data_IF_339598603317
#
_entry.id   IF_339598603317
#
_cell.length_a   1.000
_cell.length_b   1.000
_cell.length_c   1.000
_cell.angle_alpha   90.00
_cell.angle_beta   90.00
_cell.angle_gamma   90.00
#
_symmetry.space_group_name_H-M   'P 1'
#
loop_
_entity.id
_entity.type
_entity.pdbx_description
1 polymer ?
#
# COMPACT_ATOMS: atom_id res chain seq x y z
N UNK A 1 20.95 9.42 -13.92
CA UNK A 1 20.05 8.23 -12.92
C UNK A 1 20.04 9.01 -11.70
N UNK A 2 20.85 9.37 -11.04
CA UNK A 2 20.42 10.43 -9.61
C UNK A 2 20.12 11.51 -9.99
N UNK A 3 20.37 12.36 -10.76
CA UNK A 3 19.76 13.76 -10.98
C UNK A 3 17.91 13.40 -11.37
N UNK A 4 17.35 12.40 -12.03
CA UNK A 4 16.24 11.78 -12.24
C UNK A 4 15.51 11.30 -11.37
N UNK A 5 16.45 10.57 -10.42
CA UNK A 5 15.42 10.25 -9.26
C UNK A 5 15.12 11.41 -8.15
N UNK A 6 16.07 12.61 -8.32
CA UNK A 6 15.70 13.43 -7.42
C UNK A 6 14.83 14.33 -8.17
N UNK A 7 14.37 14.75 -8.80
CA UNK A 7 13.54 15.53 -10.04
C UNK A 7 12.43 14.65 -9.80
N UNK A 8 12.31 13.26 -10.05
CA UNK A 8 11.10 12.44 -9.66
C UNK A 8 10.42 12.61 -8.33
N UNK A 9 11.70 12.30 -7.60
CA UNK A 9 11.30 12.71 -5.77
C UNK A 9 10.76 13.90 -5.03
N UNK A 10 11.45 15.31 -5.95
CA UNK A 10 10.76 16.59 -5.97
C UNK A 10 9.55 16.55 -5.99
N UNK A 11 8.78 16.11 -7.26
CA UNK A 11 7.74 15.74 -8.28
C UNK A 11 6.81 15.03 -7.07
N UNK A 12 7.08 13.99 -6.55
CA UNK A 12 6.47 13.19 -5.31
C UNK A 12 6.23 13.76 -3.88
N UNK A 13 7.08 14.68 -3.81
CA UNK A 13 6.94 15.56 -2.92
C UNK A 13 5.69 16.62 -2.75
N UNK A 14 5.76 17.25 -3.85
CA UNK A 14 4.56 18.11 -3.96
C UNK A 14 3.07 17.56 -4.10
N UNK A 15 2.57 15.94 -3.79
CA UNK A 15 1.90 15.72 -4.19
C UNK A 15 1.72 14.86 -2.84
N UNK A 16 2.34 15.87 -2.08
CA UNK A 16 1.62 16.02 -0.17
C UNK A 16 1.76 14.30 0.54
N UNK A 17 2.71 13.57 -0.48
CA UNK A 17 2.91 12.04 0.64
C UNK A 17 3.74 12.19 1.55
N UNK A 18 3.40 11.33 2.56
CA UNK A 18 4.70 11.14 3.79
C UNK A 18 5.47 9.84 3.36
N UNK A 19 6.47 10.04 2.48
CA UNK A 19 7.37 9.27 1.47
C UNK A 19 8.55 8.85 2.13
N UNK A 20 8.78 8.98 3.45
CA UNK A 20 9.98 8.32 3.80
C UNK A 20 10.64 7.04 3.30
N UNK A 21 9.84 6.23 3.25
CA UNK A 21 10.13 4.58 3.01
C UNK A 21 11.07 4.53 1.15
N UNK A 22 10.06 4.95 0.18
CA UNK A 22 10.01 4.75 -0.96
C UNK A 22 11.37 6.20 -1.99
N UNK A 23 11.24 6.71 -0.91
CA UNK A 23 12.58 7.72 -0.82
C UNK A 23 14.21 6.97 -0.99
N UNK A 24 14.49 6.45 0.25
CA UNK A 24 15.71 5.35 1.18
C UNK A 24 15.51 4.42 0.14
N UNK A 25 14.42 3.84 -0.20
CA UNK A 25 14.36 2.55 -1.35
C UNK A 25 15.27 3.51 -2.86
N UNK A 26 14.93 4.27 -3.03
CA UNK A 26 15.25 4.63 -4.89
C UNK A 26 16.73 5.29 -4.37
N UNK A 27 17.15 6.05 -3.02
CA UNK A 27 18.54 6.25 -3.49
C UNK A 27 19.29 5.10 -3.20
N UNK A 28 19.29 4.57 -2.19
CA UNK A 28 19.71 3.17 -1.99
C UNK A 28 20.07 2.34 -3.42
N UNK A 29 18.91 2.36 -3.98
CA UNK A 29 19.01 1.72 -5.50
C UNK A 29 19.88 2.03 -6.40
N UNK A 30 19.97 3.53 -6.04
CA UNK A 30 21.00 4.59 -7.06
C UNK A 30 22.17 4.06 -6.99
N UNK A 31 22.92 3.92 -5.90
CA UNK A 31 23.65 4.11 -5.01
C UNK A 31 24.28 2.79 -5.62
N UNK A 32 23.87 1.56 -5.55
CA UNK A 32 23.95 -0.09 -6.10
C UNK A 32 23.95 0.33 -7.21
N UNK A 33 23.18 1.08 -7.95
CA UNK A 33 23.66 1.40 -9.68
C UNK A 33 25.10 1.58 -10.05
N UNK A 34 25.25 2.93 -9.05
CA UNK A 34 26.64 3.50 -9.59
C UNK A 34 27.46 2.91 -9.18
N UNK A 35 27.56 2.27 -8.04
CA UNK A 35 28.61 1.01 -7.59
C UNK A 35 29.32 0.24 -8.86
N UNK A 36 28.12 0.65 -9.67
CA UNK A 36 28.38 -0.36 -10.71
C UNK A 36 28.52 0.10 -12.76
N UNK A 37 28.41 1.52 -12.78
CA UNK A 37 28.78 2.43 -13.18
C UNK A 37 27.34 1.82 -14.12
N UNK A 38 26.53 2.18 -13.89
CA UNK A 38 25.29 2.06 -14.68
C UNK A 38 24.26 3.27 -14.73
N UNK A 39 24.10 4.07 -15.91
CA UNK A 39 23.89 5.30 -15.74
C UNK A 39 22.48 4.81 -16.11
N UNK A 40 21.50 4.02 -16.54
CA UNK A 40 20.34 4.28 -16.78
C UNK A 40 20.19 2.13 -15.50
N UNK A 41 18.67 2.32 -15.86
CA UNK A 41 17.81 1.44 -14.72
C UNK A 41 17.74 -0.18 -16.10
N UNK A 42 18.42 -0.74 -15.41
CA UNK A 42 18.68 -2.11 -16.40
C UNK A 42 17.98 -3.48 -15.36
N UNK A 43 17.08 -3.87 -16.13
CA UNK A 43 16.38 -5.58 -15.19
C UNK A 43 16.98 -6.01 -14.54
N UNK A 44 17.97 -6.63 -14.64
CA UNK A 44 18.92 -7.42 -14.21
C UNK A 44 19.35 -6.68 -12.75
N UNK A 45 20.02 -5.85 -12.73
CA UNK A 45 20.68 -4.70 -11.84
C UNK A 45 19.52 -4.54 -10.80
N UNK A 46 18.16 -3.87 -11.32
CA UNK A 46 17.08 -3.71 -10.37
C UNK A 46 16.23 -5.46 -9.56
N UNK A 47 16.65 -6.48 -10.41
CA UNK A 47 16.32 -7.62 -9.69
C UNK A 47 17.13 -8.06 -8.85
N UNK A 48 18.36 -8.04 -8.98
CA UNK A 48 19.66 -8.01 -8.06
C UNK A 48 20.10 -7.25 -7.08
N UNK A 49 19.35 -5.92 -6.80
CA UNK A 49 19.05 -4.58 -5.98
C UNK A 49 17.65 -5.57 -4.89
N UNK A 50 16.81 -5.67 -5.63
CA UNK A 50 15.84 -5.78 -4.99
C UNK A 50 15.78 -7.28 -3.77
N UNK A 51 16.51 -8.40 -4.88
CA UNK A 51 16.89 -9.69 -4.01
C UNK A 51 17.52 -9.39 -2.44
N UNK A 52 18.59 -8.32 -2.37
CA UNK A 52 19.23 -8.04 -1.11
C UNK A 52 17.79 -7.26 -0.32
N UNK A 53 16.66 -8.17 -0.32
CA UNK A 53 15.17 -7.93 0.77
C UNK A 53 15.44 -9.07 1.64
N UNK A 54 15.11 -9.15 3.01
CA UNK A 54 15.20 -10.20 4.23
C UNK A 54 13.83 -11.00 3.30
N UNK A 55 12.85 -10.81 3.13
CA UNK A 55 11.75 -11.68 2.64
C UNK A 55 11.19 -11.11 1.61
N UNK A 56 10.74 -11.80 1.12
CA UNK A 56 9.74 -11.97 -0.53
C UNK A 56 8.89 -10.73 -0.60
N UNK A 57 8.26 -10.03 0.67
CA UNK A 57 7.69 -8.79 0.42
C UNK A 57 8.14 -7.85 -0.22
N UNK A 58 9.00 -7.75 0.94
CA UNK A 58 10.16 -6.46 0.99
C UNK A 58 10.85 -6.54 -0.23
N UNK A 59 11.26 -8.20 -0.94
CA UNK A 59 12.04 -7.96 -2.55
C UNK A 59 10.97 -7.39 -3.52
N UNK A 60 9.73 -7.84 -3.26
CA UNK A 60 8.65 -7.44 -4.55
C UNK A 60 8.52 -5.95 -4.08
N UNK A 61 8.34 -5.25 -2.32
CA UNK A 61 7.79 -3.70 -2.57
C UNK A 61 9.15 -3.02 -3.29
N UNK A 62 10.46 -3.39 -2.77
CA UNK A 62 11.66 -2.89 -3.44
C UNK A 62 11.70 -2.77 -5.26
N UNK A 63 11.38 -3.80 -5.75
CA UNK A 63 11.04 -4.00 -6.66
C UNK A 63 10.41 -3.14 -7.74
N UNK A 64 8.97 -2.80 -6.45
CA UNK A 64 8.18 -2.13 -7.51
C UNK A 64 8.23 -0.66 -7.10
N UNK A 65 9.06 -0.23 -6.12
CA UNK A 65 9.48 1.10 -6.05
C UNK A 65 10.14 1.90 -7.14
N UNK A 66 11.10 0.30 -7.58
CA UNK A 66 12.32 1.10 -9.17
C UNK A 66 10.79 1.07 -10.28
N UNK A 67 10.07 0.23 -9.81
CA UNK A 67 8.82 -0.07 -11.30
C UNK A 67 8.57 1.05 -11.51
N UNK A 68 7.71 2.08 -10.47
CA UNK A 68 6.77 3.32 -10.33
C UNK A 68 8.14 4.30 -10.78
N UNK A 69 9.62 4.49 -10.99
CA UNK A 69 10.44 5.54 -11.07
C UNK A 69 10.53 5.11 -12.23
N UNK A 70 10.69 4.20 -12.70
CA UNK A 70 10.79 3.66 -14.08
C UNK A 70 9.96 4.24 -15.06
N UNK A 71 8.88 3.79 -15.05
CA UNK A 71 7.50 4.06 -15.43
C UNK A 71 7.46 5.68 -16.02
N UNK A 72 7.65 6.57 -14.60
CA UNK A 72 7.72 7.81 -14.91
C UNK A 72 8.83 8.32 -15.35
N UNK A 73 10.13 8.10 -15.22
CA UNK A 73 11.13 8.82 -15.99
C UNK A 73 11.21 8.01 -17.02
N UNK A 74 10.54 6.69 -17.94
CA UNK A 74 10.51 6.25 -19.35
C UNK A 74 9.81 7.28 -20.13
N UNK A 75 8.97 8.10 -19.87
CA UNK A 75 8.41 9.22 -20.84
C UNK A 75 8.84 10.35 -20.97
N UNK A 76 10.23 10.66 -20.68
CA UNK A 76 11.25 11.22 -20.87
C UNK A 76 12.44 10.75 -21.39
N UNK A 77 13.38 9.79 -21.29
CA UNK A 77 13.90 9.36 -21.42
C UNK A 77 13.66 7.89 -21.64
N UNK A 78 14.43 7.39 -22.68
CA UNK A 78 14.12 5.81 -23.80
C UNK A 78 14.99 5.01 -23.58
N UNK A 79 16.10 5.39 -22.55
CA UNK A 79 17.19 3.97 -22.04
C UNK A 79 16.75 3.37 -21.12
N UNK A 80 15.78 3.58 -20.27
CA UNK A 80 15.21 3.00 -18.85
C UNK A 80 14.43 1.33 -19.16
N UNK A 81 15.25 0.22 -19.10
CA UNK A 81 14.37 -0.84 -18.92
C UNK A 81 13.30 -0.78 -17.91
N UNK A 82 12.20 -1.59 -18.33
CA UNK A 82 11.34 -1.57 -17.41
C UNK A 82 11.32 -3.16 -16.79
N UNK A 83 11.38 -3.24 -15.25
CA UNK A 83 11.53 -4.38 -14.70
C UNK A 83 10.23 -5.26 -14.51
N UNK A 84 10.48 -6.77 -14.47
CA UNK A 84 9.22 -7.65 -14.35
C UNK A 84 8.40 -7.40 -12.73
N UNK A 85 7.40 -6.59 -12.68
CA UNK A 85 7.10 -6.04 -11.52
C UNK A 85 6.52 -6.99 -10.47
N UNK A 86 6.58 -8.27 -10.99
CA UNK A 86 6.23 -9.56 -10.08
C UNK A 86 7.57 -9.97 -10.09
N UNK A 87 8.30 -10.66 -10.28
CA UNK A 87 9.39 -11.43 -10.18
C UNK A 87 9.69 -12.29 -9.55
N UNK A 88 8.95 -11.45 -8.07
CA UNK A 88 9.53 -12.26 -6.37
C UNK A 88 8.27 -13.38 -6.19
N UNK A 89 6.96 -13.02 -7.16
CA UNK A 89 5.83 -13.74 -6.95
C UNK A 89 5.21 -13.47 -5.33
N UNK A 90 5.61 -12.16 -5.24
CA UNK A 90 4.99 -11.43 -3.71
C UNK A 90 3.29 -11.58 -4.07
N UNK A 91 2.68 -12.79 -3.59
CA UNK A 91 1.18 -12.60 -2.90
C UNK A 91 0.81 -12.19 -1.76
N UNK A 92 0.19 -11.08 -1.73
CA UNK A 92 -0.31 -10.45 -0.61
C UNK A 92 -1.45 -11.11 -0.27
N UNK A 93 -1.60 -12.01 1.16
CA UNK A 93 -2.68 -12.88 1.59
C UNK A 93 -3.77 -12.20 2.10
N UNK A 94 -4.61 -11.99 1.23
CA UNK A 94 -5.57 -11.13 2.36
C UNK A 94 -5.96 -12.02 3.68
N UNK A 95 -6.14 -11.24 4.69
CA UNK A 95 -6.51 -11.58 5.98
C UNK A 95 -7.85 -11.97 5.77
N UNK A 96 -8.46 -13.33 5.79
CA UNK A 96 -10.43 -13.30 5.94
C UNK A 96 -10.98 -12.22 6.75
N UNK A 97 -12.02 -11.74 5.90
CA UNK A 97 -12.18 -10.65 7.28
C UNK A 97 -12.75 -11.66 8.36
N UNK A 98 -12.71 -11.29 9.50
CA UNK A 98 -14.26 -11.71 10.63
C UNK A 98 -15.48 -11.42 10.16
N UNK A 99 -16.38 -11.84 9.94
CA UNK A 99 -17.19 -11.67 9.56
C UNK A 99 -18.55 -11.85 11.14
N UNK A 100 -18.60 -10.00 11.73
CA UNK A 100 -19.54 -10.10 13.12
C UNK A 100 -20.71 -10.91 13.23
N UNK A 101 -20.71 -11.87 14.03
CA UNK A 101 -22.71 -12.27 14.37
C UNK A 101 -23.20 -11.18 15.43
N UNK A 102 -24.31 -11.64 15.57
CA UNK A 102 -25.13 -10.21 15.91
C UNK A 102 -24.78 -10.05 17.03
N UNK A 103 -24.29 -11.67 18.14
CA UNK A 103 -24.06 -11.18 19.44
C UNK A 103 -22.44 -10.47 20.05
N UNK A 104 -21.75 -10.57 18.58
CA UNK A 104 -20.42 -10.00 18.12
C UNK A 104 -20.62 -8.38 18.66
N UNK A 105 -21.71 -7.88 18.03
CA UNK A 105 -21.66 -6.52 17.18
C UNK A 105 -22.44 -6.40 18.83
N UNK A 106 -23.39 -6.43 19.09
CA UNK A 106 -23.75 -6.34 20.59
C UNK A 106 -22.61 -6.32 21.94
N UNK A 107 -22.02 -6.91 21.89
CA UNK A 107 -20.41 -7.14 22.81
C UNK A 107 -19.91 -6.11 22.85
N UNK A 108 -19.56 -5.74 21.19
CA UNK A 108 -18.75 -4.46 20.91
C UNK A 108 -19.26 -3.19 20.99
N UNK A 109 -20.53 -3.40 21.08
CA UNK A 109 -21.25 -1.83 21.11
C UNK A 109 -21.36 -1.35 22.32
N UNK A 110 -21.90 -2.37 23.47
CA UNK A 110 -21.61 -2.50 25.02
C UNK A 110 -20.35 -2.09 25.73
N UNK A 111 -19.26 -2.88 25.10
CA UNK A 111 -17.93 -2.52 25.45
C UNK A 111 -17.73 -1.10 25.33
N UNK A 112 -17.79 -0.67 23.49
CA UNK A 112 -17.55 0.36 23.30
C UNK A 112 -18.31 1.75 24.18
N UNK A 113 -19.46 1.91 24.84
CA UNK A 113 -20.15 2.44 25.91
C UNK A 113 -19.50 2.46 27.33
N UNK A 114 -18.72 1.39 27.74
CA UNK A 114 -18.20 1.55 29.03
C UNK A 114 -16.70 2.44 28.83
N UNK A 115 -16.13 2.24 27.59
CA UNK A 115 -14.98 3.19 27.14
C UNK A 115 -15.15 4.50 27.58
N UNK A 116 -14.58 4.99 28.06
CA UNK A 116 -14.76 6.56 28.94
C UNK A 116 -14.21 6.96 27.31
N UNK A 117 -14.50 8.36 27.21
CA UNK A 117 -14.12 8.99 25.77
C UNK A 117 -12.71 9.67 25.80
N UNK A 118 -11.70 9.34 25.31
CA UNK A 118 -10.18 9.23 25.88
C UNK A 118 -9.81 10.97 25.11
N UNK A 119 -10.90 11.21 23.94
CA UNK A 119 -10.46 12.36 23.22
C UNK A 119 -11.88 12.16 22.38
N UNK A 120 -12.45 13.43 23.19
CA UNK A 120 -13.76 14.32 22.17
C UNK A 120 -14.58 13.76 21.11
N UNK A 121 -14.98 12.55 20.84
CA UNK A 121 -16.27 12.27 20.16
C UNK A 121 -17.16 12.12 21.21
N UNK A 122 -17.98 12.95 21.41
CA UNK A 122 -18.95 13.15 22.16
C UNK A 122 -19.82 11.97 21.75
N UNK A 123 -20.50 11.20 22.76
CA UNK A 123 -21.93 9.95 21.92
C UNK A 123 -22.73 10.86 21.90
N UNK A 124 -23.15 10.53 20.42
CA UNK A 124 -24.25 10.98 19.81
C UNK A 124 -25.66 9.88 20.62
N UNK A 125 -25.96 10.52 21.53
CA UNK A 125 -27.27 9.97 22.01
C UNK A 125 -28.72 9.71 21.01
N UNK A 126 -28.54 9.10 19.63
CA UNK A 126 -29.55 9.05 19.02
C UNK A 126 -29.92 7.40 18.01
N UNK A 127 -29.70 6.70 19.19
CA UNK A 127 -29.91 5.49 19.08
C UNK A 127 -30.96 4.12 18.74
N UNK A 128 -31.81 5.22 19.45
CA UNK A 128 -33.07 4.67 19.48
C UNK A 128 -34.56 5.20 18.49
N UNK A 129 -34.25 5.31 17.23
CA UNK A 129 -34.88 5.28 15.85
C UNK A 129 -34.00 5.03 14.79
N UNK A 130 -33.90 3.88 14.84
CA UNK A 130 -33.44 2.87 13.17
C UNK A 130 -33.71 1.73 13.32
N UNK A 131 -34.52 1.15 14.35
CA UNK A 131 -34.62 -0.76 14.14
C UNK A 131 -35.40 -0.67 12.63
N UNK A 132 -36.02 0.23 11.80
CA UNK A 132 -37.23 -0.06 10.77
C UNK A 132 -36.26 -0.18 9.44
N UNK A 133 -35.09 0.31 9.39
CA UNK A 133 -34.22 0.51 8.18
C UNK A 133 -33.04 -0.85 7.60
N UNK A 134 -32.49 -1.57 8.33
CA UNK A 134 -31.78 -3.08 8.57
C UNK A 134 -32.24 -3.79 8.11
N UNK A 135 -33.59 -3.94 9.13
CA UNK A 135 -34.58 -5.32 7.99
C UNK A 135 -34.39 -5.34 6.80
N UNK A 136 -34.38 -4.72 6.01
CA UNK A 136 -35.23 -4.34 4.49
C UNK A 136 -33.39 -4.81 3.50
N UNK A 137 -32.69 -4.73 3.93
CA UNK A 137 -31.21 -4.70 3.22
C UNK A 137 -30.94 -6.68 2.77
N UNK A 138 -31.08 -7.29 4.25
CA UNK A 138 -31.03 -8.72 4.61
C UNK A 138 -31.81 -9.73 3.93
N UNK A 139 -32.67 -9.29 3.67
CA UNK A 139 -34.19 -10.28 3.36
C UNK A 139 -34.22 -10.42 1.62
N UNK A 140 -33.03 -9.73 0.84
CA UNK A 140 -33.61 -9.92 -0.80
C UNK A 140 -32.83 -10.76 -1.62
N UNK A 141 -32.07 -11.45 -0.79
CA UNK A 141 -30.88 -12.39 -1.85
C UNK A 141 -31.00 -13.87 -1.27
N UNK A 142 -31.79 -14.44 -0.96
CA UNK A 142 -32.25 -15.76 -0.83
C UNK A 142 -33.26 -15.95 -1.23
N UNK A 143 -33.49 -16.48 -2.60
CA UNK A 143 -34.26 -16.86 -3.51
C UNK A 143 -34.01 -17.08 -5.10
N UNK A 144 -33.33 -18.00 -5.61
CA UNK A 144 -32.93 -18.67 -6.46
C UNK A 144 -31.83 -19.29 -6.21
N UNK A 145 -31.08 -20.33 -5.98
CA UNK A 145 -31.65 -21.54 -6.62
C UNK A 145 -31.38 -22.78 -6.20
#
# INVERSE_FOLDING_TARGET
>A
MLDAIETYLALRRTTGFAMSTAEHLLKSFAAFAAERGQTYVETKTAIDWAALGPSVAQRDARLRAVCRFVRHVRVEEVGHELPPANHFGARKKRRTPHIYTTDEISRLVEAALRLRPTRGLRPHADFTDREHRFRAIVSTEFRRS
#
